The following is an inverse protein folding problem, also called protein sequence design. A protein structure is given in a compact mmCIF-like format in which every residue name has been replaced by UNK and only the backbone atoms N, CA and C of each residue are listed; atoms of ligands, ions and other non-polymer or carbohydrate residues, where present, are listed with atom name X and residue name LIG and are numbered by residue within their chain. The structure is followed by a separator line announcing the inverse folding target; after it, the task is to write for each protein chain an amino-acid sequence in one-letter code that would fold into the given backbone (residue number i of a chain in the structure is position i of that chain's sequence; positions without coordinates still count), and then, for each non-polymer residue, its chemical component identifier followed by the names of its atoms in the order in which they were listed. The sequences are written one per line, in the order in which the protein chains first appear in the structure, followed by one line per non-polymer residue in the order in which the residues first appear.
data_IF_812006943952
#
_entry.id   IF_812006943952
#
_cell.length_a   1.000
_cell.length_b   1.000
_cell.length_c   1.000
_cell.angle_alpha   90.00
_cell.angle_beta   90.00
_cell.angle_gamma   90.00
#
_symmetry.space_group_name_H-M   'P 1'
#
loop_
_entity.id
_entity.type
_entity.pdbx_description
1 polymer ?
#
# COMPACT_ATOMS: atom_id res chain seq x y z
N UNK A 1 -9.79 27.00 15.80
CA UNK A 1 -9.99 25.95 16.95
C UNK A 1 -9.93 24.37 15.94
N UNK A 2 -9.13 24.12 16.48
CA UNK A 2 -9.24 22.49 15.48
C UNK A 2 -9.84 21.41 16.91
N UNK A 3 -11.08 21.33 16.60
CA UNK A 3 -12.05 20.20 16.99
C UNK A 3 -10.89 19.03 17.34
N UNK A 4 -11.42 18.07 18.68
CA UNK A 4 -10.40 16.95 19.02
C UNK A 4 -11.46 15.61 17.62
N UNK A 5 -10.45 15.53 16.90
CA UNK A 5 -11.15 14.56 16.22
C UNK A 5 -10.97 12.88 17.35
N UNK A 6 -12.18 12.45 17.43
CA UNK A 6 -12.72 11.06 18.18
C UNK A 6 -11.81 10.18 16.65
N UNK A 7 -10.21 9.91 16.99
CA UNK A 7 -9.66 8.63 15.86
C UNK A 7 -11.04 7.18 16.39
N UNK A 8 -11.45 6.79 15.99
CA UNK A 8 -12.88 5.51 15.51
C UNK A 8 -11.70 4.35 14.88
N UNK A 9 -10.55 4.38 15.03
CA UNK A 9 -9.59 3.24 14.76
C UNK A 9 -8.86 2.49 16.11
N UNK A 10 -9.23 0.90 15.92
CA UNK A 10 -8.36 0.33 16.74
C UNK A 10 -7.01 -0.42 16.16
N UNK A 11 -6.09 -0.46 16.72
CA UNK A 11 -5.05 -0.81 16.65
C UNK A 11 -4.77 -2.35 17.32
N UNK A 12 -4.55 -3.06 16.84
CA UNK A 12 -4.40 -4.48 17.31
C UNK A 12 -3.14 -5.41 17.27
N UNK A 13 -2.48 -5.51 18.09
CA UNK A 13 -0.92 -6.39 17.74
C UNK A 13 -1.29 -7.80 17.17
N UNK A 14 -0.76 -8.23 16.11
CA UNK A 14 -1.17 -9.95 15.74
C UNK A 14 -0.10 -11.24 16.39
N UNK A 15 0.45 -10.64 16.60
CA UNK A 15 2.02 -10.72 17.05
C UNK A 15 3.07 -10.03 18.28
N UNK A 16 3.49 -10.71 18.86
CA UNK A 16 4.51 -9.50 20.16
C UNK A 16 4.94 -8.72 19.10
N UNK A 17 5.12 -7.51 20.00
CA UNK A 17 5.87 -5.78 18.93
C UNK A 17 5.84 -5.04 20.19
N UNK A 18 7.07 -4.67 20.14
CA UNK A 18 6.93 -3.29 20.75
C UNK A 18 6.37 -2.10 19.97
N UNK A 19 5.99 -1.05 20.82
CA UNK A 19 5.19 -0.09 20.42
C UNK A 19 5.73 1.13 21.01
N UNK A 20 6.25 2.23 19.93
CA UNK A 20 6.69 3.68 20.49
C UNK A 20 5.16 4.50 20.20
N UNK A 21 4.61 5.25 21.51
CA UNK A 21 3.66 6.27 21.54
C UNK A 21 4.24 7.50 21.78
N UNK A 22 4.48 8.17 20.42
CA UNK A 22 4.99 9.98 20.29
C UNK A 22 3.84 10.22 20.43
N UNK A 23 4.05 11.92 21.74
CA UNK A 23 3.06 12.86 21.70
C UNK A 23 3.49 13.72 20.86
N UNK A 24 3.04 13.86 19.21
CA UNK A 24 3.10 15.05 18.37
C UNK A 24 3.06 16.31 18.94
N UNK A 25 2.11 16.53 19.60
CA UNK A 25 2.15 18.07 19.91
C UNK A 25 3.22 18.58 21.15
N UNK A 26 3.93 17.00 22.09
CA UNK A 26 4.92 17.57 22.71
C UNK A 26 6.29 17.97 21.82
N UNK A 27 6.04 16.74 20.81
CA UNK A 27 7.51 16.62 19.79
C UNK A 27 7.49 18.08 19.17
N UNK A 28 6.43 18.60 18.53
CA UNK A 28 6.78 20.11 17.86
C UNK A 28 6.52 21.15 18.92
N UNK A 29 6.38 21.24 19.96
CA UNK A 29 6.72 22.25 20.81
C UNK A 29 7.50 22.35 22.25
N UNK A 30 8.55 20.79 21.47
CA UNK A 30 9.61 20.71 23.04
C UNK A 30 10.94 21.41 23.05
N UNK A 31 11.73 21.55 21.84
CA UNK A 31 12.52 23.12 21.59
C UNK A 31 12.28 24.54 21.78
N UNK A 32 12.07 25.43 22.16
CA UNK A 32 12.35 26.71 21.89
C UNK A 32 13.54 27.06 20.70
N UNK A 33 14.68 26.42 20.39
CA UNK A 33 15.53 26.28 20.42
C UNK A 33 15.91 24.73 19.20
N UNK A 34 15.51 25.45 18.07
CA UNK A 34 15.80 24.21 16.92
C UNK A 34 16.95 23.15 17.43
N UNK A 35 17.26 22.53 17.75
CA UNK A 35 18.23 21.86 17.98
C UNK A 35 17.98 20.65 16.63
N UNK A 36 19.69 20.41 16.80
CA UNK A 36 19.77 19.36 15.19
C UNK A 36 18.54 17.93 15.55
N UNK A 37 18.69 17.50 16.49
CA UNK A 37 18.10 16.16 17.05
C UNK A 37 16.68 16.28 16.22
N UNK A 38 16.27 17.13 16.81
CA UNK A 38 14.48 17.55 16.70
C UNK A 38 14.37 18.21 15.45
N UNK A 39 15.39 18.46 14.79
CA UNK A 39 15.08 18.92 13.52
C UNK A 39 14.67 17.51 12.20
N UNK A 40 15.85 16.74 12.84
CA UNK A 40 15.75 15.75 12.20
C UNK A 40 14.72 14.56 12.25
N UNK A 41 14.43 14.71 13.59
CA UNK A 41 13.06 13.74 13.83
C UNK A 41 11.65 14.41 13.45
N UNK A 42 11.53 15.01 13.03
CA UNK A 42 10.80 16.05 12.21
C UNK A 42 10.69 15.90 11.07
N UNK A 43 12.34 15.81 10.09
CA UNK A 43 12.20 15.47 8.79
C UNK A 43 11.91 14.10 8.59
N UNK A 44 12.52 12.89 9.56
CA UNK A 44 12.14 11.48 9.57
C UNK A 44 10.63 11.45 9.58
N UNK A 45 9.65 11.88 10.73
CA UNK A 45 8.69 11.92 10.76
C UNK A 45 7.61 12.10 9.52
N UNK A 46 7.94 13.88 9.18
CA UNK A 46 7.47 14.00 7.85
C UNK A 46 8.02 13.50 6.54
N UNK A 47 8.95 12.49 6.48
CA UNK A 47 9.30 11.77 5.34
C UNK A 47 8.34 10.11 5.18
N UNK A 48 8.32 9.73 6.50
CA UNK A 48 7.58 8.49 6.75
C UNK A 48 5.58 8.80 6.61
N UNK A 49 5.29 9.96 6.90
CA UNK A 49 3.74 10.31 6.41
C UNK A 49 3.68 10.70 4.71
N UNK A 50 4.92 11.05 4.62
CA UNK A 50 4.65 11.74 2.94
C UNK A 50 4.61 10.33 2.35
N UNK A 51 5.69 9.14 3.03
CA UNK A 51 5.63 7.77 2.26
C UNK A 51 4.19 7.32 2.26
N UNK A 52 3.55 7.33 3.35
CA UNK A 52 2.32 6.63 3.61
C UNK A 52 1.10 7.15 2.58
N UNK A 53 1.23 8.24 2.77
CA UNK A 53 0.29 9.51 1.78
C UNK A 53 0.87 8.69 0.27
N UNK A 54 1.62 8.27 0.15
CA UNK A 54 1.89 8.37 -1.71
C UNK A 54 1.18 7.12 -1.92
N UNK A 55 2.01 5.90 -1.06
CA UNK A 55 1.23 4.13 -1.21
C UNK A 55 -0.33 4.28 -0.96
N UNK A 56 -1.04 5.29 -0.21
CA UNK A 56 -2.67 5.08 0.01
C UNK A 56 -2.97 5.68 -1.12
N UNK A 57 -2.25 6.83 -1.77
CA UNK A 57 -2.98 7.29 -2.96
C UNK A 57 -2.56 6.28 -4.06
N UNK A 58 -1.95 5.45 -4.21
CA UNK A 58 -2.10 4.49 -4.99
C UNK A 58 -2.90 3.17 -4.64
N UNK A 59 -3.05 2.82 -3.57
CA UNK A 59 -4.46 1.82 -2.98
C UNK A 59 -5.35 2.55 -3.43
N UNK A 60 -5.60 3.47 -3.19
CA UNK A 60 -6.87 4.54 -3.84
C UNK A 60 -6.85 4.43 -5.38
N UNK A 61 -6.15 4.79 -5.90
CA UNK A 61 -6.17 4.72 -7.39
C UNK A 61 -6.34 2.88 -8.46
N UNK A 62 -6.31 2.02 -7.38
CA UNK A 62 -6.33 0.83 -7.99
C UNK A 62 -7.82 0.76 -7.60
N UNK A 63 -8.29 0.67 -5.76
CA UNK A 63 -9.17 0.35 -5.77
C UNK A 63 -10.46 1.20 -6.49
N UNK A 64 -10.54 2.28 -6.70
CA UNK A 64 -11.67 3.14 -7.51
C UNK A 64 -11.82 2.71 -8.79
N UNK A 65 -10.94 1.62 -9.35
CA UNK A 65 -11.40 0.99 -10.67
C UNK A 65 -13.49 0.03 -10.78
N UNK A 66 -13.29 0.27 -11.80
CA UNK A 66 -14.96 -0.40 -11.60
C UNK A 66 -14.90 -2.36 -11.44
N UNK A 67 -14.07 -2.84 -12.11
CA UNK A 67 -14.15 -3.89 -12.12
C UNK A 67 -12.72 -4.66 -11.86
N UNK A 68 -12.74 -5.75 -11.12
CA UNK A 68 -11.86 -6.66 -10.92
C UNK A 68 -10.91 -6.83 -12.00
N UNK A 69 -11.39 -6.96 -13.11
CA UNK A 69 -10.06 -6.91 -13.96
C UNK A 69 -9.00 -5.56 -14.23
N UNK A 70 -9.73 -4.14 -14.33
CA UNK A 70 -9.11 -2.84 -13.77
C UNK A 70 -8.73 -3.08 -12.74
N UNK A 71 -8.96 -3.32 -11.54
CA UNK A 71 -7.81 -3.10 -10.09
C UNK A 71 -7.10 -4.12 -10.42
N UNK A 72 -6.70 -4.79 -11.06
CA UNK A 72 -5.83 -6.03 -11.54
C UNK A 72 -5.01 -5.42 -12.18
N UNK A 73 -5.39 -5.43 -13.54
CA UNK A 73 -4.72 -4.78 -14.16
C UNK A 73 -3.41 -3.13 -14.02
N UNK A 74 -4.27 -2.51 -13.19
CA UNK A 74 -3.77 -1.33 -12.60
C UNK A 74 -2.70 -1.46 -11.37
N UNK A 75 -3.18 -2.38 -10.69
CA UNK A 75 -1.86 -2.87 -9.70
C UNK A 75 -0.80 -3.18 -10.60
N UNK A 76 -0.89 -4.29 -11.32
CA UNK A 76 -0.01 -5.23 -11.76
C UNK A 76 0.94 -4.24 -12.70
N UNK A 77 0.46 -3.32 -13.59
CA UNK A 77 1.06 -2.52 -13.97
C UNK A 77 2.16 -1.19 -13.43
N UNK A 78 1.68 -1.20 -12.36
CA UNK A 78 2.16 -0.18 -11.33
C UNK A 78 2.99 -1.17 -10.94
N UNK A 79 2.82 -2.06 -10.43
CA UNK A 79 4.28 -2.63 -10.07
C UNK A 79 5.46 -3.06 -11.03
N UNK A 80 5.18 -3.61 -12.11
CA UNK A 80 5.53 -3.80 -13.03
C UNK A 80 6.78 -2.29 -13.52
N UNK A 81 6.10 -1.33 -13.81
CA UNK A 81 6.52 0.13 -13.86
C UNK A 81 7.58 0.49 -12.36
N UNK A 82 7.36 -0.11 -11.33
CA UNK A 82 8.12 0.52 -9.77
C UNK A 82 9.42 -0.31 -10.01
N UNK A 83 8.98 -1.84 -10.29
CA UNK A 83 10.20 -2.74 -10.78
C UNK A 83 11.13 -2.60 -11.99
N UNK A 84 10.94 -1.77 -12.85
CA UNK A 84 11.03 -1.53 -14.13
C UNK A 84 11.32 -2.85 -14.97
N UNK A 85 10.56 -3.79 -14.44
CA UNK A 85 10.36 -5.43 -15.49
C UNK A 85 9.10 -5.77 -15.40
N UNK A 86 8.86 -6.55 -16.68
CA UNK A 86 7.70 -7.05 -16.81
C UNK A 86 6.98 -8.46 -15.93
N UNK A 87 8.58 -9.32 -15.91
CA UNK A 87 8.22 -10.27 -14.87
C UNK A 87 9.03 -10.16 -12.89
N UNK A 88 8.04 -10.46 -12.44
CA UNK A 88 8.19 -9.61 -10.86
C UNK A 88 7.62 -10.53 -9.74
N UNK A 89 7.87 -10.36 -8.54
CA UNK A 89 7.02 -10.78 -7.84
C UNK A 89 6.67 -9.52 -6.76
N UNK A 90 5.01 -10.03 -6.06
CA UNK A 90 4.49 -9.54 -4.95
C UNK A 90 4.63 -9.59 -3.84
N UNK A 91 4.21 -8.47 -2.96
CA UNK A 91 4.80 -8.85 -1.58
C UNK A 91 3.24 -9.63 -0.73
N UNK A 92 2.19 -9.83 -1.60
CA UNK A 92 1.19 -10.39 -1.34
C UNK A 92 0.69 -11.93 -1.88
N UNK A 93 0.21 -12.73 -0.58
CA UNK A 93 -0.62 -14.07 -1.32
C UNK A 93 -1.88 -13.86 -1.96
N UNK A 94 -2.48 -14.85 -2.59
CA UNK A 94 -3.95 -15.07 -2.94
C UNK A 94 -4.70 -13.87 -2.80
N UNK A 95 -4.97 -14.20 -0.92
CA UNK A 95 -6.11 -13.59 -0.05
C UNK A 95 -5.30 -12.44 0.09
N UNK A 96 -4.35 -12.33 0.38
CA UNK A 96 -3.86 -10.49 0.66
C UNK A 96 -3.92 -10.09 -0.70
N UNK A 97 -3.66 -10.53 -1.35
CA UNK A 97 -3.77 -9.10 -2.91
C UNK A 97 -5.41 -8.79 -3.01
N UNK A 98 -6.36 -10.37 -2.90
CA UNK A 98 -8.01 -9.47 -3.23
C UNK A 98 -8.20 -9.07 -2.12
N UNK A 99 -7.69 -8.96 -0.85
CA UNK A 99 -8.12 -8.22 0.64
C UNK A 99 -7.27 -6.65 0.12
N UNK A 100 -6.44 -6.68 -0.21
CA UNK A 100 -5.69 -5.03 -0.81
C UNK A 100 -6.64 -4.57 -2.15
N UNK A 101 -7.22 -5.44 -2.98
CA UNK A 101 -7.71 -4.52 -3.96
C UNK A 101 -9.40 -4.40 -3.45
N UNK A 102 -10.00 -5.03 -2.26
CA UNK A 102 -10.95 -4.71 -2.17
C UNK A 102 -11.82 -5.63 -3.29
N UNK A 103 -11.62 -7.04 -2.97
CA UNK A 103 -12.31 -7.84 -4.54
C UNK A 103 -12.53 -9.24 -3.49
N UNK A 104 -13.46 -10.07 -4.22
CA UNK A 104 -13.57 -11.36 -3.58
C UNK A 104 -12.36 -12.30 -3.91
N UNK A 105 -11.71 -13.20 -3.29
CA UNK A 105 -10.42 -14.26 -3.73
C UNK A 105 -11.29 -14.64 -4.96
N UNK A 106 -12.55 -15.29 -5.13
CA UNK A 106 -12.75 -16.43 -6.57
C UNK A 106 -12.78 -15.39 -7.38
N UNK A 107 -13.73 -14.08 -7.39
CA UNK A 107 -13.79 -13.64 -8.14
C UNK A 107 -12.25 -13.19 -8.75
N UNK A 108 -11.67 -12.83 -8.53
CA UNK A 108 -9.53 -12.47 -8.89
C UNK A 108 -9.23 -13.42 -9.30
N UNK A 109 -9.34 -14.88 -8.08
CA UNK A 109 -9.12 -15.95 -9.48
C UNK A 109 -9.24 -16.36 -10.80
N UNK A 110 -10.55 -15.57 -11.12
CA UNK A 110 -11.61 -15.94 -12.31
C UNK A 110 -10.91 -15.06 -13.14
N UNK A 111 -10.75 -14.10 -12.93
CA UNK A 111 -10.34 -12.68 -13.69
C UNK A 111 -9.03 -12.70 -13.94
N UNK A 112 -8.19 -13.62 -13.28
CA UNK A 112 -6.67 -14.10 -13.72
C UNK A 112 -6.57 -15.27 -14.23
N UNK A 113 -7.04 -15.88 -14.38
CA UNK A 113 -7.27 -17.14 -15.17
C UNK A 113 -7.87 -17.13 -16.60
N UNK A 114 -8.87 -15.84 -17.10
CA UNK A 114 -9.24 -15.11 -18.25
C UNK A 114 -7.84 -14.57 -18.46
N UNK A 115 -7.22 -13.14 -18.05
CA UNK A 115 -6.36 -12.72 -18.40
C UNK A 115 -5.10 -13.55 -18.79
N UNK A 116 -4.94 -15.02 -18.16
CA UNK A 116 -3.58 -15.47 -18.63
C UNK A 116 -4.50 -16.45 -19.82
N UNK A 117 -5.69 -16.92 -20.38
CA UNK A 117 -6.39 -17.76 -21.38
C UNK A 117 -6.00 -16.25 -22.51
N UNK A 118 -6.27 -15.14 -22.30
CA UNK A 118 -5.66 -14.03 -23.54
C UNK A 118 -4.87 -13.61 -23.55
N UNK A 119 -3.85 -14.50 -23.05
CA UNK A 119 -2.40 -13.92 -23.23
C UNK A 119 -1.50 -12.75 -22.68
N UNK A 120 -2.46 -11.67 -21.84
CA UNK A 120 -2.01 -11.12 -21.60
C UNK A 120 -1.06 -10.89 -19.89
N UNK A 121 -0.91 -12.24 -19.31
CA UNK A 121 -0.08 -12.50 -18.54
C UNK A 121 0.15 -13.95 -18.25
N UNK A 122 1.77 -14.31 -17.38
CA UNK A 122 1.38 -15.27 -16.72
C UNK A 122 1.18 -15.43 -15.27
N UNK A 123 1.06 -16.15 -14.69
CA UNK A 123 1.22 -16.06 -13.05
C UNK A 123 1.31 -17.58 -12.70
N UNK A 124 2.46 -17.35 -11.52
CA UNK A 124 2.54 -18.74 -10.94
C UNK A 124 2.70 -18.06 -8.89
N UNK A 125 1.63 -18.57 -7.97
CA UNK A 125 1.91 -18.12 -6.68
C UNK A 125 1.80 -16.59 -6.97
N UNK A 126 2.91 -15.79 -6.22
CA UNK A 126 2.67 -14.41 -6.06
C UNK A 126 3.62 -13.47 -7.17
N UNK A 127 4.32 -14.41 -8.01
CA UNK A 127 5.29 -14.13 -9.40
C UNK A 127 4.14 -14.14 -10.61
N UNK A 128 4.47 -12.80 -11.07
CA UNK A 128 3.67 -12.30 -12.37
C UNK A 128 4.35 -11.91 -13.44
N UNK A 129 3.89 -12.09 -14.95
CA UNK A 129 4.43 -11.73 -16.32
C UNK A 129 3.79 -11.28 -16.67
N UNK A 130 4.21 -9.92 -17.36
CA UNK A 130 3.24 -9.24 -18.09
C UNK A 130 3.68 -9.37 -19.67
N UNK A 131 2.75 -9.58 -20.54
CA UNK A 131 2.73 -10.17 -21.77
C UNK A 131 2.58 -8.87 -22.51
N UNK A 132 3.57 -8.35 -23.14
CA UNK A 132 2.93 -6.95 -24.60
C UNK A 132 3.09 -7.57 -25.40
N UNK A 133 1.63 -7.09 -26.19
CA UNK A 133 1.11 -7.68 -27.57
C UNK A 133 1.80 -5.80 -28.07
#
# INVERSE_FOLDING_TARGET
MYKRQILNISVVAEEDCEILLLNIKRLLTACPTACDHHQKLIRNLVSVLANKILLFNDKVTHISKRTTREKLLSYLSAESLQQGSLSFDIPFDRQQLADFLCVERAAMSVELSKLQKEGLLITKRNHFELLTH
#
